data_IF_295241757444
#
_entry.id   IF_295241757444
#
_cell.length_a   1.000
_cell.length_b   1.000
_cell.length_c   1.000
_cell.angle_alpha   90.00
_cell.angle_beta   90.00
_cell.angle_gamma   90.00
#
_symmetry.space_group_name_H-M   'P 1'
#
loop_
_entity.id
_entity.type
_entity.pdbx_description
1 polymer ?
#
# COMPACT_ATOMS: atom_id res chain seq x y z
N UNK A 1 -13.39 -0.36 13.82
CA UNK A 1 -12.47 0.50 14.35
C UNK A 1 -12.27 0.60 15.95
N UNK A 2 -11.25 0.59 16.45
CA UNK A 2 -10.58 0.18 17.87
C UNK A 2 -9.41 1.20 18.62
N UNK A 3 -9.73 1.90 19.77
CA UNK A 3 -8.93 2.16 20.22
C UNK A 3 -8.73 1.28 21.78
N UNK A 4 -7.28 1.69 21.96
CA UNK A 4 -6.80 0.91 23.68
C UNK A 4 -7.28 2.02 24.07
N UNK A 5 -7.06 1.60 25.80
CA UNK A 5 -7.35 2.55 26.84
C UNK A 5 -6.20 3.36 26.82
N UNK A 6 -5.16 3.37 26.43
CA UNK A 6 -4.38 4.30 26.85
C UNK A 6 -3.80 5.20 25.67
N UNK A 7 -4.61 5.25 24.78
CA UNK A 7 -4.84 5.54 23.51
C UNK A 7 -5.54 6.41 23.13
N UNK A 8 -5.51 7.98 22.49
CA UNK A 8 -6.22 8.58 21.87
C UNK A 8 -7.07 8.38 20.35
N UNK A 9 -5.74 7.58 19.55
CA UNK A 9 -6.32 7.62 18.62
C UNK A 9 -7.16 6.47 17.91
N UNK A 10 -8.01 6.25 17.01
CA UNK A 10 -8.76 5.12 16.86
C UNK A 10 -7.92 4.07 15.62
N UNK A 11 -7.87 3.30 15.36
CA UNK A 11 -7.28 2.57 14.23
C UNK A 11 -8.29 1.66 14.07
N UNK A 12 -8.21 1.28 12.53
CA UNK A 12 -8.70 0.18 12.01
C UNK A 12 -8.20 -1.35 11.76
N UNK A 13 -8.07 -2.41 12.22
CA UNK A 13 -7.86 -3.46 12.91
C UNK A 13 -7.67 -4.80 11.23
N UNK A 14 -8.65 -4.44 10.54
CA UNK A 14 -8.66 -4.98 9.07
C UNK A 14 -7.73 -4.67 8.21
N UNK A 15 -6.56 -5.70 8.42
CA UNK A 15 -5.36 -5.56 7.24
C UNK A 15 -5.88 -5.81 5.60
N UNK A 16 -6.94 -6.02 6.09
CA UNK A 16 -7.70 -5.53 3.95
C UNK A 16 -8.11 -4.85 3.40
N UNK A 17 -7.95 -3.49 4.48
CA UNK A 17 -8.47 -2.86 4.22
C UNK A 17 -7.60 -2.01 2.97
N UNK A 18 -8.27 -1.29 2.28
CA UNK A 18 -8.00 -0.97 0.94
C UNK A 18 -6.67 0.59 1.75
N UNK A 19 -7.49 1.32 2.46
CA UNK A 19 -6.51 2.50 3.09
C UNK A 19 -5.67 2.17 3.39
N UNK A 20 -5.60 0.47 4.52
CA UNK A 20 -4.03 0.12 4.92
C UNK A 20 -3.22 -0.29 3.89
N UNK A 21 -3.71 -0.66 2.88
CA UNK A 21 -3.04 -1.66 2.39
C UNK A 21 -2.18 -0.27 1.03
N UNK A 22 -2.97 1.33 0.88
CA UNK A 22 -2.15 1.70 0.22
C UNK A 22 -1.14 2.46 1.08
N UNK A 23 -1.52 2.97 2.43
CA UNK A 23 -0.62 3.55 3.25
C UNK A 23 0.63 2.29 3.50
N UNK A 24 0.46 1.18 3.94
CA UNK A 24 1.57 0.32 3.78
C UNK A 24 2.69 0.33 2.71
N UNK A 25 2.22 -0.01 1.10
CA UNK A 25 2.98 0.08 0.29
C UNK A 25 3.55 1.58 -0.29
N UNK A 26 2.95 2.54 0.30
CA UNK A 26 3.45 4.16 0.33
C UNK A 26 4.87 4.19 0.98
N UNK A 27 4.84 3.77 2.31
CA UNK A 27 5.55 3.80 3.33
C UNK A 27 6.69 2.46 2.77
N UNK A 28 6.58 1.28 2.05
CA UNK A 28 7.37 0.46 1.97
C UNK A 28 8.39 1.01 0.22
N UNK A 29 8.18 1.42 -0.46
CA UNK A 29 8.28 2.08 -1.80
C UNK A 29 8.93 3.75 -1.18
N UNK A 30 8.73 4.57 -0.20
CA UNK A 30 9.60 5.60 0.28
C UNK A 30 10.97 5.90 0.17
N UNK A 31 11.67 6.51 0.16
CA UNK A 31 13.05 6.99 0.12
C UNK A 31 13.54 6.29 1.39
N UNK A 32 13.10 6.23 2.69
CA UNK A 32 13.39 5.95 3.86
C UNK A 32 13.02 4.04 4.22
N UNK A 33 12.72 3.36 3.47
CA UNK A 33 12.25 2.55 3.32
C UNK A 33 13.10 1.76 2.42
N UNK A 34 12.74 1.40 1.06
CA UNK A 34 13.58 0.14 0.35
C UNK A 34 14.26 1.15 -0.76
N UNK A 35 13.24 2.96 -0.56
CA UNK A 35 14.15 3.45 -1.96
C UNK A 35 13.35 2.67 -3.50
N UNK A 36 11.83 2.54 -3.76
CA UNK A 36 12.15 2.04 -4.99
C UNK A 36 11.71 3.64 -5.88
N UNK A 37 12.06 3.71 -6.61
CA UNK A 37 12.05 4.83 -7.89
C UNK A 37 11.11 4.44 -8.48
N UNK A 38 10.44 5.36 -9.25
CA UNK A 38 8.98 5.48 -10.35
C UNK A 38 7.85 4.81 -9.74
N UNK A 39 7.43 4.16 -8.23
CA UNK A 39 6.59 4.04 -7.58
C UNK A 39 5.79 4.75 -6.63
N UNK A 40 5.02 6.49 -7.39
CA UNK A 40 4.19 7.07 -6.88
C UNK A 40 3.24 6.81 -5.66
N UNK A 41 2.48 7.90 -5.20
CA UNK A 41 1.24 7.42 -4.77
C UNK A 41 0.21 7.05 -5.49
N UNK A 42 -0.02 8.01 -6.66
CA UNK A 42 -0.86 7.64 -7.85
C UNK A 42 -1.28 6.17 -8.73
N UNK A 43 0.25 6.08 -8.75
CA UNK A 43 0.70 4.36 -9.27
C UNK A 43 -0.46 3.28 -8.33
N UNK A 44 0.28 3.39 -6.72
CA UNK A 44 -0.23 3.10 -5.42
C UNK A 44 -1.62 2.89 -5.56
N UNK A 45 -2.32 3.92 -5.78
CA UNK A 45 -3.88 3.95 -5.61
C UNK A 45 -4.50 2.90 -6.68
N UNK A 46 -3.74 3.78 -7.93
CA UNK A 46 -4.42 2.22 -9.25
C UNK A 46 -4.20 1.17 -8.91
N UNK A 47 -3.30 0.98 -9.15
CA UNK A 47 -3.03 -0.51 -8.72
C UNK A 47 -3.82 -1.04 -7.47
N UNK A 48 -3.71 -0.87 -6.40
CA UNK A 48 -5.25 -1.28 -5.73
C UNK A 48 -6.44 -1.17 -5.68
N UNK A 49 -6.56 0.08 -6.08
CA UNK A 49 -7.94 0.15 -6.72
C UNK A 49 -8.40 -0.62 -7.75
N UNK A 50 -7.67 -1.39 -8.61
CA UNK A 50 -7.57 -2.02 -9.66
C UNK A 50 -7.55 -3.81 -9.51
N UNK A 51 -7.04 -3.80 -8.00
CA UNK A 51 -7.05 -5.20 -7.61
C UNK A 51 -5.84 -5.60 -7.95
N UNK A 52 -5.06 -4.98 -8.68
CA UNK A 52 -3.80 -5.37 -9.20
C UNK A 52 -2.87 -6.07 -8.14
N UNK A 53 -2.83 -5.02 -6.68
CA UNK A 53 -1.79 -5.05 -6.35
C UNK A 53 -2.97 -5.33 -4.47
N UNK A 54 -2.45 -6.23 -3.50
CA UNK A 54 -3.12 -6.01 -2.10
C UNK A 54 -2.19 -6.30 -1.22
N UNK A 55 -1.13 -6.53 -1.79
CA UNK A 55 0.38 -7.02 -0.86
C UNK A 55 1.47 -6.01 -1.69
N UNK A 56 2.88 -6.31 -0.45
CA UNK A 56 3.79 -5.92 -0.66
C UNK A 56 4.16 -6.88 -1.82
N UNK A 57 4.42 -7.96 -1.79
CA UNK A 57 4.58 -9.36 -2.47
C UNK A 57 3.92 -8.76 -4.26
N UNK A 58 3.59 -8.37 -4.50
CA UNK A 58 1.99 -8.59 -5.48
C UNK A 58 2.75 -7.51 -6.57
N UNK A 59 3.49 -6.44 -5.81
CA UNK A 59 4.13 -5.25 -6.15
C UNK A 59 5.27 -5.74 -6.81
N UNK A 60 6.31 -6.38 -5.87
CA UNK A 60 7.55 -6.75 -6.54
C UNK A 60 7.34 -7.96 -7.73
N UNK A 61 6.46 -8.71 -7.74
CA UNK A 61 5.95 -9.44 -9.30
C UNK A 61 5.49 -8.47 -9.99
N UNK A 62 4.96 -7.63 -9.86
CA UNK A 62 4.39 -6.65 -11.63
C UNK A 62 5.49 -6.81 -12.74
N UNK A 63 4.84 -6.90 -13.79
CA UNK A 63 5.60 -7.52 -14.95
C UNK A 63 5.41 -5.99 -15.82
N UNK A 64 6.28 -5.88 -17.10
CA UNK A 64 5.87 -4.74 -17.60
C UNK A 64 4.56 -4.86 -18.55
N UNK A 65 4.43 -6.08 -19.07
CA UNK A 65 3.12 -6.08 -19.61
C UNK A 65 1.64 -5.21 -18.26
N UNK A 66 1.96 -5.72 -17.42
CA UNK A 66 1.01 -5.39 -16.46
C UNK A 66 0.81 -3.72 -16.21
N UNK A 67 2.26 -3.02 -16.27
CA UNK A 67 2.25 -2.09 -16.24
C UNK A 67 1.96 -0.81 -17.06
N UNK A 68 2.17 -1.29 -18.45
CA UNK A 68 2.21 -0.86 -19.85
C UNK A 68 0.52 -0.75 -20.49
N UNK A 69 0.10 -1.23 -20.04
CA UNK A 69 -1.56 -1.27 -20.69
C UNK A 69 -2.59 -0.25 -19.65
#
# INVERSE_FOLDING_TARGET
>A
MHRSEAEVVYRCHNHACSAQIKGHLQHFVSKNALDIDGVGEKLIEQLVDHGLVNTVDDLLHLDQATLSG
#
